data_IF_508758418637
#
_entry.id   IF_508758418637
#
_cell.length_a   1.000
_cell.length_b   1.000
_cell.length_c   1.000
_cell.angle_alpha   90.00
_cell.angle_beta   90.00
_cell.angle_gamma   90.00
#
_symmetry.space_group_name_H-M   'P 1'
#
loop_
_entity.id
_entity.type
_entity.pdbx_description
1 polymer ?
#
# COMPACT_ATOMS: atom_id res chain seq x y z
N UNK A 1 4.62 13.77 -8.81
CA UNK A 1 5.07 12.49 -8.09
C UNK A 1 4.99 13.37 -6.44
N UNK A 2 3.80 12.68 -6.06
CA UNK A 2 3.88 12.86 -4.39
C UNK A 2 4.89 12.13 -3.52
N UNK A 3 5.12 12.21 -2.48
CA UNK A 3 5.95 11.28 -1.85
C UNK A 3 5.42 10.15 -0.97
N UNK A 4 4.16 10.19 -0.90
CA UNK A 4 3.47 8.92 -0.76
C UNK A 4 3.68 8.24 -1.73
N UNK A 5 2.99 8.65 -2.84
CA UNK A 5 3.38 7.31 -4.33
C UNK A 5 4.41 6.79 -4.38
N UNK A 6 5.69 7.33 -4.11
CA UNK A 6 6.95 7.04 -4.24
C UNK A 6 7.65 6.12 -3.00
N UNK A 7 7.04 6.33 -1.92
CA UNK A 7 7.18 5.14 -0.81
C UNK A 7 6.41 3.65 -1.04
N UNK A 8 5.18 4.54 -1.56
CA UNK A 8 4.09 2.76 -1.75
C UNK A 8 4.46 2.14 -2.63
N UNK A 9 5.25 2.50 -3.99
CA UNK A 9 5.82 1.94 -4.87
C UNK A 9 7.12 1.15 -4.41
N UNK A 10 7.95 1.87 -4.20
CA UNK A 10 9.41 1.26 -3.40
C UNK A 10 8.94 -0.27 -2.38
N UNK A 11 8.32 -0.18 -1.74
CA UNK A 11 7.46 -1.34 -0.42
C UNK A 11 6.89 -2.38 -1.69
N UNK A 12 5.92 -2.12 -2.34
CA UNK A 12 5.47 -2.62 -3.55
C UNK A 12 6.53 -3.44 -4.48
N UNK A 13 7.62 -3.17 -4.83
CA UNK A 13 8.17 -3.58 -5.89
C UNK A 13 9.45 -4.47 -5.01
N UNK A 14 9.59 -4.28 -3.50
CA UNK A 14 10.20 -5.04 -3.14
C UNK A 14 9.95 -6.29 -2.57
N UNK A 15 8.86 -5.88 -2.10
CA UNK A 15 7.80 -7.51 -1.62
C UNK A 15 7.66 -8.28 -2.82
N UNK A 16 7.03 -7.77 -3.83
CA UNK A 16 6.74 -8.77 -4.96
C UNK A 16 7.66 -8.69 -6.14
N UNK A 17 8.71 -7.96 -5.86
CA UNK A 17 10.05 -8.82 -6.34
C UNK A 17 10.12 -7.94 -8.12
N UNK A 18 9.42 -6.96 -8.53
CA UNK A 18 8.78 -6.37 -9.26
C UNK A 18 10.08 -5.27 -10.39
N UNK A 19 10.45 -5.09 -11.11
CA UNK A 19 10.91 -4.46 -12.06
C UNK A 19 10.32 -3.29 -12.31
N UNK A 20 9.26 -2.47 -12.16
CA UNK A 20 8.33 -1.59 -12.08
C UNK A 20 6.65 -1.62 -12.31
N UNK A 21 6.35 -0.88 -11.57
CA UNK A 21 4.75 -0.77 -11.42
C UNK A 21 4.04 0.58 -11.51
N UNK A 22 3.02 0.53 -12.43
CA UNK A 22 2.13 1.81 -12.49
C UNK A 22 1.06 1.98 -11.51
N UNK A 23 0.85 2.86 -11.46
CA UNK A 23 -0.58 3.48 -10.32
C UNK A 23 -2.01 2.44 -10.10
N UNK A 24 -2.33 1.97 -11.81
CA UNK A 24 -3.42 1.47 -11.48
C UNK A 24 -3.02 -0.19 -12.12
N UNK A 25 -1.80 -1.07 -11.73
CA UNK A 25 -1.10 -1.83 -11.93
C UNK A 25 -2.32 -2.90 -11.26
N UNK A 26 -2.89 -4.04 -11.69
CA UNK A 26 -3.55 -5.13 -10.68
C UNK A 26 -2.63 -5.82 -10.00
N UNK A 27 -2.18 -5.47 -8.68
CA UNK A 27 -1.41 -5.78 -7.72
C UNK A 27 -1.53 -7.41 -7.92
N UNK A 28 -3.17 -8.07 -7.77
CA UNK A 28 -3.28 -9.45 -7.42
C UNK A 28 -2.91 -10.52 -8.73
N UNK A 29 -2.92 -9.53 -9.83
CA UNK A 29 -2.53 -10.58 -10.80
C UNK A 29 -0.98 -10.46 -10.96
N UNK A 30 -0.22 -9.08 -10.35
CA UNK A 30 0.74 -9.25 -10.14
C UNK A 30 1.69 -9.94 -9.00
N UNK A 31 0.61 -10.88 -8.43
CA UNK A 31 1.29 -11.77 -7.29
C UNK A 31 1.18 -11.36 -5.51
N UNK A 32 0.06 -10.08 -5.11
CA UNK A 32 -0.22 -9.79 -4.47
C UNK A 32 -1.45 -11.02 -3.67
N UNK A 33 -0.62 -11.45 -2.72
CA UNK A 33 -1.52 -12.14 -1.51
C UNK A 33 -2.00 -11.98 -0.33
N UNK A 34 -2.33 -13.31 0.35
CA UNK A 34 -2.72 -12.17 1.87
C UNK A 34 -0.99 -12.02 3.00
N UNK A 35 -0.17 -13.07 2.75
CA UNK A 35 0.62 -13.30 3.41
C UNK A 35 1.58 -11.62 2.87
N UNK A 36 2.02 -11.29 1.47
CA UNK A 36 2.42 -10.00 1.21
C UNK A 36 1.57 -8.72 1.65
N UNK A 37 0.42 -9.03 1.32
CA UNK A 37 -0.65 -7.97 1.61
C UNK A 37 -0.37 -7.69 2.99
N UNK A 38 -0.35 -8.18 4.11
CA UNK A 38 -0.27 -8.19 5.79
C UNK A 38 1.01 -7.79 5.76
N UNK A 39 2.02 -7.82 5.34
CA UNK A 39 3.77 -7.68 5.20
C UNK A 39 3.27 -6.36 4.99
N UNK A 40 2.89 -5.66 3.31
CA UNK A 40 2.76 -4.26 3.43
C UNK A 40 2.07 -3.49 4.03
N UNK A 41 1.32 -3.70 4.83
CA UNK A 41 0.12 -2.98 6.06
C UNK A 41 1.07 -2.85 6.75
N UNK A 42 1.98 -4.00 7.40
CA UNK A 42 2.96 -3.58 9.00
C UNK A 42 4.21 -2.54 8.36
N UNK A 43 4.83 -2.51 7.07
CA UNK A 43 5.55 -1.74 6.51
C UNK A 43 5.33 -0.28 5.92
N UNK A 44 4.22 -0.02 5.97
CA UNK A 44 3.34 1.08 5.30
C UNK A 44 3.10 1.87 6.82
N UNK A 45 2.69 1.13 8.03
CA UNK A 45 2.13 1.19 9.32
C UNK A 45 3.66 2.40 9.97
N UNK A 46 4.80 1.33 9.85
CA UNK A 46 5.89 1.72 10.79
C UNK A 46 6.92 3.06 9.77
N UNK A 47 6.46 3.21 8.25
CA UNK A 47 7.29 4.00 7.09
C UNK A 47 6.39 5.29 7.88
N UNK A 48 5.04 5.29 7.96
CA UNK A 48 3.91 6.69 8.00
C UNK A 48 3.77 6.82 9.71
N UNK A 49 4.18 6.28 10.68
CA UNK A 49 3.79 5.83 12.09
C UNK A 49 2.29 6.12 12.51
N UNK A 50 1.47 5.10 11.61
CA UNK A 50 0.16 5.31 11.35
C UNK A 50 -0.77 3.90 12.16
N UNK A 51 -1.40 3.90 12.50
CA UNK A 51 -2.20 2.00 12.69
C UNK A 51 -2.87 2.14 11.66
N UNK A 52 -3.49 1.51 10.80
CA UNK A 52 -4.47 1.24 9.79
C UNK A 52 -5.78 -0.09 10.61
N UNK A 53 -6.98 0.78 10.18
CA UNK A 53 -8.05 -0.31 11.37
C UNK A 53 -8.51 -1.16 10.77
N UNK A 54 -8.50 -2.60 11.36
CA UNK A 54 -8.76 -3.94 11.07
C UNK A 54 -9.86 -3.88 10.03
N UNK A 55 -11.17 -3.06 10.18
CA UNK A 55 -11.94 -3.29 8.80
C UNK A 55 -11.26 -2.59 7.63
N UNK A 56 -10.03 -1.70 7.40
CA UNK A 56 -9.41 -1.49 6.38
C UNK A 56 -8.58 -2.19 5.53
N UNK A 57 -8.00 -2.89 6.88
CA UNK A 57 -7.23 -4.39 5.97
C UNK A 57 -7.69 -5.47 5.66
N UNK A 58 -8.15 -4.74 4.27
CA UNK A 58 -9.45 -5.69 3.52
C UNK A 58 -8.42 -5.78 2.25
N UNK A 59 -8.26 -6.77 1.38
CA UNK A 59 -7.37 -7.37 0.67
C UNK A 59 -7.44 -6.53 -1.09
N UNK A 60 -8.69 -6.89 -1.32
CA UNK A 60 -9.36 -5.56 -2.22
C UNK A 60 -9.20 -4.10 -2.03
N UNK A 61 -8.86 -3.30 -1.15
CA UNK A 61 -8.50 -2.09 -0.83
C UNK A 61 -6.83 -1.83 -1.18
N UNK A 62 -6.23 -3.10 -1.81
CA UNK A 62 -4.54 -3.23 -2.28
C UNK A 62 -4.37 -3.75 -3.86
N UNK A 63 -5.73 -3.65 -4.33
CA UNK A 63 -5.50 -4.04 -5.81
C UNK A 63 -5.19 -3.25 -6.70
N UNK A 64 -4.68 -1.96 -6.47
CA UNK A 64 -3.74 -1.23 -6.74
C UNK A 64 -2.98 0.19 -6.27
N UNK A 65 -2.08 0.45 -6.46
CA UNK A 65 -1.08 1.60 -5.77
C UNK A 65 -1.91 2.70 -5.38
N UNK A 66 -2.96 3.21 -6.59
CA UNK A 66 -4.15 4.68 -6.01
C UNK A 66 -5.12 3.89 -4.77
N UNK A 67 -5.60 3.01 -5.41
CA UNK A 67 -6.67 2.39 -4.12
C UNK A 67 -5.62 2.57 -2.38
N UNK A 68 -4.20 1.80 -2.34
CA UNK A 68 -3.78 2.31 -0.86
C UNK A 68 -3.08 3.56 -0.96
N UNK A 69 -2.55 4.50 -1.42
CA UNK A 69 -2.89 5.51 -1.56
C UNK A 69 -4.08 6.52 -0.96
N UNK A 70 -5.06 6.26 -1.38
CA UNK A 70 -6.52 6.98 -0.93
C UNK A 70 -6.82 6.39 0.52
N UNK A 71 -6.04 4.65 0.88
CA UNK A 71 -6.26 4.76 2.07
C UNK A 71 -6.04 4.95 3.26
N UNK A 72 -4.07 5.32 2.98
CA UNK A 72 -3.31 5.75 3.76
C UNK A 72 -3.65 7.48 3.57
N UNK A 73 -3.99 7.74 2.72
CA UNK A 73 -4.44 9.73 3.04
C UNK A 73 -5.48 9.62 4.06
N UNK A 74 -6.33 8.89 4.48
CA UNK A 74 -8.00 8.56 5.45
C UNK A 74 -6.56 9.16 6.68
N UNK A 75 -5.51 8.01 6.53
CA UNK A 75 -4.90 8.22 8.15
C UNK A 75 -3.94 9.09 8.52
N UNK A 76 -3.23 9.45 7.10
CA UNK A 76 -2.43 10.72 7.04
C UNK A 76 -2.66 12.34 7.09
N UNK A 77 -3.73 12.49 7.17
CA UNK A 77 -4.88 13.58 7.02
C UNK A 77 -5.21 13.87 8.31
N UNK A 78 -5.65 12.91 9.40
CA UNK A 78 -6.12 12.71 10.49
C UNK A 78 -5.11 14.05 11.74
N UNK A 79 -3.77 13.90 11.14
CA UNK A 79 -3.57 14.59 12.28
C UNK A 79 -3.76 16.28 12.18
N UNK A 80 -4.60 16.74 12.11
CA UNK A 80 -5.12 18.19 12.44
C UNK A 80 -5.68 18.31 13.49
#
# INVERSE_FOLDING_TARGET
MNNLDQIVKKHLLEILSLPDIDHDTNLLESGMDSMNFIRLVVELEDEFDIEVDDEDIILENFETVNNICSILSKYLDEDN
#
